data_IF_046814690267
#
_entry.id   IF_046814690267
#
_cell.length_a   1.000
_cell.length_b   1.000
_cell.length_c   1.000
_cell.angle_alpha   90.00
_cell.angle_beta   90.00
_cell.angle_gamma   90.00
#
_symmetry.space_group_name_H-M   'P 1'
#
loop_
_entity.id
_entity.type
_entity.pdbx_description
1 polymer ?
#
# COMPACT_ATOMS: atom_id res chain seq x y z
N UNK A 1 48.84 -44.06 52.04
CA UNK A 1 47.50 -43.75 52.16
C UNK A 1 47.81 -42.52 52.38
N UNK A 2 46.53 -41.49 51.42
CA UNK A 2 46.34 -39.89 51.33
C UNK A 2 45.95 -39.98 50.07
N UNK A 3 44.88 -39.71 49.94
CA UNK A 3 43.82 -40.02 48.73
C UNK A 3 43.48 -38.58 48.25
N UNK A 4 44.29 -37.86 47.43
CA UNK A 4 43.81 -36.18 46.87
C UNK A 4 42.94 -36.42 46.50
N UNK A 5 41.54 -35.96 46.61
CA UNK A 5 41.01 -35.32 46.01
C UNK A 5 40.75 -34.74 45.17
N UNK A 6 40.66 -34.53 44.07
CA UNK A 6 40.50 -33.39 42.71
C UNK A 6 39.46 -32.88 42.68
N UNK A 7 38.83 -32.12 43.04
CA UNK A 7 37.86 -30.78 42.99
C UNK A 7 36.97 -30.51 41.48
N UNK A 8 35.64 -31.07 41.23
CA UNK A 8 34.81 -30.35 40.01
C UNK A 8 35.30 -28.73 39.83
N UNK A 9 35.87 -28.50 38.85
CA UNK A 9 35.78 -27.62 38.16
C UNK A 9 34.70 -27.11 37.69
N UNK A 10 33.74 -26.36 38.37
CA UNK A 10 32.50 -25.32 37.84
C UNK A 10 32.99 -25.18 36.16
N UNK A 11 32.53 -25.10 35.26
CA UNK A 11 32.10 -24.55 34.35
C UNK A 11 31.06 -23.46 34.36
N UNK A 12 31.32 -22.17 34.50
CA UNK A 12 30.18 -21.12 34.92
C UNK A 12 29.83 -21.24 33.30
N UNK A 13 28.92 -21.27 32.65
CA UNK A 13 28.57 -20.56 31.57
C UNK A 13 28.16 -19.35 31.42
N UNK A 14 28.95 -18.34 31.55
CA UNK A 14 28.75 -16.94 31.38
C UNK A 14 27.43 -16.66 29.92
N UNK A 15 26.52 -17.27 30.42
CA UNK A 15 25.44 -16.71 29.50
C UNK A 15 26.05 -15.03 28.40
N UNK A 16 26.67 -14.88 27.55
CA UNK A 16 26.60 -13.70 26.59
C UNK A 16 25.41 -13.04 26.43
N UNK A 17 25.12 -12.08 27.15
CA UNK A 17 23.52 -11.91 26.49
C UNK A 17 24.26 -11.11 25.37
N UNK A 18 24.04 -11.60 24.38
CA UNK A 18 23.44 -10.64 23.19
C UNK A 18 22.69 -9.75 23.40
N UNK A 19 23.53 -8.52 23.62
CA UNK A 19 22.91 -7.37 23.29
C UNK A 19 21.78 -7.62 21.87
N UNK A 20 20.83 -7.92 21.35
CA UNK A 20 19.59 -7.97 20.84
C UNK A 20 19.97 -6.62 20.49
N UNK A 21 20.40 -5.88 19.66
CA UNK A 21 20.36 -4.76 18.98
C UNK A 21 18.59 -3.96 18.70
N UNK A 22 18.92 -3.39 19.36
CA UNK A 22 16.92 -2.88 19.34
C UNK A 22 16.85 -2.42 17.76
N UNK A 23 15.88 -3.05 17.32
CA UNK A 23 16.00 -2.84 16.35
C UNK A 23 15.15 -1.37 15.90
N UNK A 24 16.11 -0.37 14.57
CA UNK A 24 15.72 0.67 14.51
C UNK A 24 14.40 0.63 14.28
N UNK A 25 13.31 1.41 14.65
CA UNK A 25 11.99 1.13 14.30
C UNK A 25 11.91 1.84 12.86
N UNK A 26 11.39 1.41 12.05
CA UNK A 26 11.21 2.08 10.88
C UNK A 26 10.36 3.50 10.38
N UNK A 27 11.22 4.40 10.43
CA UNK A 27 11.51 5.32 10.43
C UNK A 27 10.39 6.34 9.28
N UNK A 28 9.49 6.49 9.73
CA UNK A 28 8.13 7.09 9.39
C UNK A 28 8.92 8.92 9.22
N UNK A 29 8.84 9.68 8.49
CA UNK A 29 9.22 10.80 8.52
C UNK A 29 7.91 11.73 9.29
N UNK A 30 7.60 11.30 10.96
CA UNK A 30 6.17 12.34 11.23
C UNK A 30 6.36 13.45 10.81
N UNK A 31 7.14 14.75 10.94
CA UNK A 31 7.79 15.92 10.45
C UNK A 31 8.04 16.38 9.07
N UNK A 32 7.17 15.80 7.80
CA UNK A 32 7.36 16.54 6.84
C UNK A 32 6.06 17.84 6.45
N UNK A 33 6.43 18.92 6.78
CA UNK A 33 5.57 19.89 6.73
C UNK A 33 4.83 19.92 4.99
N UNK A 34 3.71 19.71 5.02
CA UNK A 34 2.46 19.33 4.00
C UNK A 34 2.38 21.18 3.32
N UNK A 35 2.64 21.25 2.01
CA UNK A 35 1.67 22.78 1.61
C UNK A 35 0.23 22.31 0.96
N UNK A 36 -0.46 23.11 1.30
CA UNK A 36 -1.83 22.80 0.76
C UNK A 36 -2.65 24.77 0.24
N UNK A 37 -3.33 24.50 -0.88
CA UNK A 37 -3.91 25.76 -1.58
C UNK A 37 -5.60 25.17 -1.74
N UNK A 38 -6.15 25.62 -0.67
CA UNK A 38 -7.79 25.60 -0.56
C UNK A 38 -8.11 26.83 -1.82
N UNK A 39 -7.53 28.01 -1.98
CA UNK A 39 -8.13 28.77 -2.91
C UNK A 39 -7.77 28.01 -4.20
N UNK A 40 -7.48 27.42 -4.47
CA UNK A 40 -7.62 27.10 -6.13
C UNK A 40 -8.17 26.58 -6.37
N UNK A 41 -9.21 25.70 -4.78
CA UNK A 41 -10.34 24.99 -4.64
C UNK A 41 -10.44 23.97 -4.75
N UNK A 42 -11.20 22.98 -3.66
CA UNK A 42 -11.52 21.56 -2.95
C UNK A 42 -12.63 20.64 -3.65
N UNK A 43 -13.23 21.60 -5.16
CA UNK A 43 -14.93 20.46 -5.61
C UNK A 43 -13.87 20.40 -6.51
N UNK A 44 -14.67 18.98 -7.00
CA UNK A 44 -14.47 18.23 -8.25
C UNK A 44 -16.46 17.81 -8.55
N UNK A 45 -16.36 18.31 -9.74
CA UNK A 45 -18.06 17.22 -10.30
C UNK A 45 -18.19 16.80 -11.70
N UNK A 46 -18.72 15.31 -11.91
CA UNK A 46 -18.83 14.65 -11.04
C UNK A 46 -17.96 13.87 -10.00
N UNK A 47 -18.02 13.56 -9.00
CA UNK A 47 -16.89 12.70 -8.33
C UNK A 47 -18.05 11.32 -7.54
N UNK A 48 -17.00 10.14 -7.92
CA UNK A 48 -17.70 9.10 -7.66
C UNK A 48 -17.26 8.23 -6.48
N UNK A 49 -16.39 9.02 -5.52
CA UNK A 49 -16.28 8.33 -4.33
C UNK A 49 -16.16 9.86 -3.80
N UNK A 50 -16.67 9.62 -2.28
CA UNK A 50 -16.40 10.72 -1.42
C UNK A 50 -15.27 11.02 -0.66
N UNK A 51 -14.81 12.25 -0.07
CA UNK A 51 -15.49 13.39 0.24
C UNK A 51 -16.28 14.29 -1.48
N UNK A 52 -17.40 14.49 -1.25
CA UNK A 52 -18.39 14.78 -2.32
C UNK A 52 -18.03 16.51 -2.47
N UNK A 53 -17.71 17.09 -1.71
CA UNK A 53 -17.25 18.56 -1.16
C UNK A 53 -16.29 19.01 0.03
N UNK A 54 -15.35 19.61 0.05
CA UNK A 54 -14.06 20.13 0.60
C UNK A 54 -13.27 18.86 0.06
N UNK A 55 -12.76 18.46 -1.02
CA UNK A 55 -11.95 17.73 -1.06
C UNK A 55 -10.65 18.19 -0.68
N UNK A 56 -9.94 18.25 0.40
CA UNK A 56 -8.40 19.02 0.62
C UNK A 56 -7.81 17.60 -0.28
N UNK A 57 -6.36 18.57 -0.75
CA UNK A 57 -4.91 18.03 -0.62
C UNK A 57 -4.42 18.25 0.11
N UNK A 58 -3.70 17.93 0.54
CA UNK A 58 -2.01 17.90 1.14
C UNK A 58 -0.81 17.19 0.30
N UNK A 59 0.06 18.46 -0.30
CA UNK A 59 1.39 17.53 -1.00
C UNK A 59 2.33 17.63 0.22
N UNK A 60 3.18 16.69 0.25
CA UNK A 60 4.53 16.43 0.74
C UNK A 60 5.69 15.99 0.29
N UNK A 61 6.72 17.20 0.08
CA UNK A 61 7.89 17.10 0.32
C UNK A 61 8.44 15.24 0.84
N UNK A 62 8.69 14.42 -0.30
CA UNK A 62 9.34 13.15 0.48
C UNK A 62 10.90 13.13 0.14
N UNK A 63 11.64 14.28 -0.61
CA UNK A 63 13.11 13.96 -0.54
C UNK A 63 13.02 12.96 -1.95
N UNK A 64 14.49 13.10 -2.70
CA UNK A 64 15.15 11.95 -3.47
C UNK A 64 13.77 12.82 -4.57
N UNK A 65 13.78 13.81 -4.80
CA UNK A 65 12.42 13.63 -6.35
C UNK A 65 11.13 12.89 -6.01
N UNK A 66 10.99 12.88 -5.13
CA UNK A 66 9.54 12.34 -5.03
C UNK A 66 8.90 13.38 -3.97
N UNK A 67 7.71 13.22 -4.03
CA UNK A 67 6.15 13.61 -3.47
C UNK A 67 4.91 13.01 -3.42
N UNK A 68 4.38 13.18 -2.19
CA UNK A 68 3.25 12.60 -2.22
C UNK A 68 2.12 13.63 -2.15
N UNK A 69 0.66 13.56 -2.85
CA UNK A 69 -0.27 14.32 -3.27
C UNK A 69 -1.68 13.58 -2.43
N UNK A 70 -1.70 13.80 -1.12
CA UNK A 70 -2.73 13.20 0.45
C UNK A 70 -4.20 13.78 -0.41
N UNK A 71 -5.35 12.91 -0.69
CA UNK A 71 -6.60 13.09 -0.01
C UNK A 71 -6.80 12.11 0.89
N UNK A 72 -8.38 12.44 1.26
CA UNK A 72 -9.29 11.48 1.68
C UNK A 72 -9.77 10.34 0.60
N UNK A 73 -10.09 8.90 1.21
CA UNK A 73 -11.11 8.27 0.84
C UNK A 73 -11.95 8.30 1.63
N UNK A 74 -13.06 8.01 1.35
CA UNK A 74 -14.33 8.27 2.31
C UNK A 74 -15.01 7.23 1.78
N UNK A 75 -15.46 5.89 2.33
CA UNK A 75 -16.74 5.14 2.17
C UNK A 75 -17.14 4.16 3.38
N UNK A 76 -18.57 4.51 3.21
CA UNK A 76 -19.55 4.18 4.35
C UNK A 76 -19.00 4.87 5.40
N UNK A 77 -18.16 3.90 6.08
CA UNK A 77 -17.64 3.91 7.69
C UNK A 77 -15.91 3.92 7.44
N UNK A 78 -15.48 4.06 6.30
CA UNK A 78 -13.95 4.11 6.21
C UNK A 78 -13.40 5.45 5.38
N UNK A 79 -12.78 6.22 6.80
CA UNK A 79 -12.48 7.00 6.40
C UNK A 79 -10.55 7.01 6.24
N UNK A 80 -9.98 7.05 5.05
CA UNK A 80 -8.87 6.54 4.75
C UNK A 80 -7.77 7.94 4.14
N UNK A 81 -6.50 8.00 4.13
CA UNK A 81 -5.46 8.61 3.52
C UNK A 81 -5.63 8.08 2.05
N UNK A 82 -5.55 8.56 1.02
CA UNK A 82 -5.49 8.24 -0.27
C UNK A 82 -4.42 9.26 -0.89
N UNK A 83 -3.41 8.01 -1.67
CA UNK A 83 -2.09 8.91 -2.36
C UNK A 83 -1.95 8.29 -3.49
N UNK A 84 -1.44 9.84 -4.32
CA UNK A 84 -1.02 9.98 -5.76
C UNK A 84 0.46 10.08 -5.11
N UNK A 85 1.30 9.41 -5.67
CA UNK A 85 2.82 9.50 -5.37
C UNK A 85 3.95 10.04 -6.64
N UNK A 86 4.61 10.89 -6.56
CA UNK A 86 5.16 11.80 -8.06
C UNK A 86 6.85 11.87 -8.01
N UNK A 87 6.88 10.94 -9.49
CA UNK A 87 8.66 11.18 -9.18
C UNK A 87 9.24 11.81 -10.31
N UNK A 88 9.78 12.58 -10.30
CA UNK A 88 10.70 13.32 -11.46
C UNK A 88 11.44 12.33 -11.93
N UNK A 89 11.39 11.89 -12.70
CA UNK A 89 12.43 10.91 -14.49
C UNK A 89 13.53 12.43 -14.37
N UNK A 90 15.05 10.98 -14.52
CA UNK A 90 15.70 11.91 -14.14
C UNK A 90 16.47 12.38 -15.96
N UNK A 91 15.63 11.26 -17.13
CA UNK A 91 16.00 11.84 -18.54
C UNK A 91 15.67 13.00 -18.79
N UNK A 92 14.17 13.41 -18.52
CA UNK A 92 13.06 14.22 -19.31
C UNK A 92 12.96 15.04 -18.21
N UNK A 93 13.09 15.18 -16.88
CA UNK A 93 12.44 16.18 -15.78
C UNK A 93 10.87 16.15 -15.88
N UNK A 94 10.90 15.15 -16.16
CA UNK A 94 9.41 15.10 -16.67
C UNK A 94 8.66 14.35 -15.09
N UNK A 95 6.71 14.57 -15.01
CA UNK A 95 6.70 13.88 -13.48
C UNK A 95 6.23 12.72 -14.47
N UNK A 96 6.34 11.12 -13.61
CA UNK A 96 5.88 9.82 -13.23
C UNK A 96 4.44 10.02 -12.46
N UNK A 97 3.75 9.82 -12.56
CA UNK A 97 2.33 10.20 -11.35
C UNK A 97 1.58 8.71 -11.07
N UNK A 98 2.19 8.31 -10.17
CA UNK A 98 1.67 6.85 -9.60
C UNK A 98 0.17 7.12 -9.34
N UNK A 99 -1.19 6.52 -9.36
CA UNK A 99 -2.19 6.53 -8.70
C UNK A 99 -2.85 7.57 -8.55
N UNK A 100 -3.36 8.86 -9.58
CA UNK A 100 -3.66 9.96 -9.37
C UNK A 100 -5.10 10.02 -9.06
N UNK A 101 -4.74 11.18 -8.04
CA UNK A 101 -6.58 11.43 -7.09
C UNK A 101 -6.99 12.53 -7.99
N UNK A 102 -8.23 12.67 -7.42
CA UNK A 102 -9.37 13.81 -8.06
C UNK A 102 -8.75 15.03 -8.31
N UNK A 103 -8.54 15.19 -9.63
CA UNK A 103 -8.21 16.62 -9.96
C UNK A 103 -9.04 17.71 -9.67
N UNK A 104 -9.13 18.29 -8.47
CA UNK A 104 -9.79 19.68 -7.77
C UNK A 104 -8.88 20.54 -8.25
N UNK A 105 -8.82 21.83 -8.24
CA UNK A 105 -8.25 23.04 -8.70
C UNK A 105 -6.93 22.60 -7.18
N UNK A 106 -7.14 22.76 -6.43
CA UNK A 106 -5.71 22.24 -5.34
C UNK A 106 -5.40 21.31 -5.24
N UNK A 107 -5.45 20.36 -5.78
CA UNK A 107 -4.98 18.97 -6.29
C UNK A 107 -3.86 19.50 -7.62
N UNK A 108 -4.47 20.05 -8.44
CA UNK A 108 -4.07 20.07 -10.25
C UNK A 108 -2.68 21.37 -9.38
N UNK A 109 -3.32 22.21 -8.69
CA UNK A 109 -2.12 23.42 -7.98
C UNK A 109 -1.20 23.04 -7.93
N UNK A 110 -1.32 22.08 -6.71
CA UNK A 110 -0.06 21.57 -5.90
C UNK A 110 0.67 20.53 -6.93
N UNK A 111 0.33 20.13 -7.69
CA UNK A 111 0.72 19.27 -8.98
C UNK A 111 1.73 19.84 -9.79
N UNK A 112 1.27 20.81 -10.70
CA UNK A 112 1.76 22.03 -11.07
C UNK A 112 3.07 22.49 -10.34
N UNK A 113 2.80 22.63 -8.63
CA UNK A 113 3.73 23.77 -8.59
C UNK A 113 5.35 22.73 -7.75
N UNK A 114 4.99 21.14 -8.18
CA UNK A 114 6.21 20.62 -8.52
C UNK A 114 7.20 20.70 -9.27
N UNK A 115 6.61 21.68 -10.55
CA UNK A 115 7.15 21.70 -11.96
C UNK A 115 7.53 20.59 -12.84
N UNK A 116 7.79 20.78 -13.75
CA UNK A 116 8.15 20.21 -15.29
C UNK A 116 6.67 19.58 -15.82
N UNK A 117 6.68 18.46 -17.10
CA UNK A 117 5.39 18.01 -17.79
C UNK A 117 4.70 16.90 -16.64
N UNK A 118 3.35 16.71 -16.83
CA UNK A 118 2.91 15.31 -16.67
C UNK A 118 2.99 14.88 -17.38
N UNK A 119 4.05 14.15 -17.73
CA UNK A 119 4.77 12.80 -18.86
C UNK A 119 3.54 11.71 -18.66
N UNK A 120 3.47 10.96 -17.65
CA UNK A 120 2.97 9.43 -17.26
C UNK A 120 2.03 9.41 -16.51
N UNK A 121 0.79 8.69 -16.87
CA UNK A 121 0.48 8.56 -15.37
C UNK A 121 -0.09 7.01 -15.23
N UNK A 122 0.28 5.99 -14.24
CA UNK A 122 -0.16 4.40 -13.47
C UNK A 122 -1.62 4.63 -13.25
N UNK A 123 -2.53 3.62 -13.48
CA UNK A 123 -3.40 3.05 -12.83
C UNK A 123 -2.73 1.65 -12.08
N UNK A 124 -1.76 1.34 -11.02
CA UNK A 124 -1.13 0.50 -10.77
C UNK A 124 -1.92 -0.71 -9.89
N UNK A 125 -3.55 -0.71 -9.66
CA UNK A 125 -4.38 -2.17 -9.86
C UNK A 125 -5.70 -2.03 -10.11
N UNK A 126 -6.46 -2.95 -9.72
CA UNK A 126 -7.84 -2.94 -10.12
C UNK A 126 -8.32 -2.66 -9.37
N UNK A 127 -8.46 -1.60 -7.95
CA UNK A 127 -9.25 -0.93 -6.72
C UNK A 127 -9.83 0.07 -7.54
N UNK A 128 -11.12 0.25 -7.10
CA UNK A 128 -11.92 1.36 -7.55
C UNK A 128 -11.81 2.13 -7.30
N UNK A 129 -11.12 2.93 -5.56
CA UNK A 129 -10.63 4.29 -5.36
C UNK A 129 -9.45 4.63 -6.11
N UNK A 130 -8.26 3.71 -6.41
CA UNK A 130 -7.37 4.43 -7.20
C UNK A 130 -8.00 4.39 -8.74
N UNK A 131 -9.01 3.47 -9.43
CA UNK A 131 -9.34 3.90 -10.86
C UNK A 131 -10.54 5.09 -10.89
N UNK A 132 -11.50 5.57 -9.89
CA UNK A 132 -12.15 6.49 -10.39
C UNK A 132 -11.56 7.55 -10.75
N UNK A 133 -10.54 7.84 -10.41
CA UNK A 133 -10.12 9.45 -10.71
C UNK A 133 -9.33 9.32 -12.10
N UNK A 134 -8.84 8.14 -12.57
CA UNK A 134 -8.08 8.22 -13.78
C UNK A 134 -8.79 9.20 -15.18
N UNK A 135 -10.05 8.96 -14.83
CA UNK A 135 -10.14 9.84 -16.35
C UNK A 135 -10.83 11.22 -15.93
N UNK A 136 -11.09 11.82 -14.96
CA UNK A 136 -10.88 12.89 -14.74
C UNK A 136 -9.55 13.77 -14.48
N UNK A 137 -8.73 12.67 -14.24
CA UNK A 137 -7.05 13.39 -14.29
C UNK A 137 -6.55 13.25 -15.78
N UNK A 138 -7.36 12.12 -16.71
CA UNK A 138 -6.74 12.18 -18.23
C UNK A 138 -7.44 13.57 -18.62
N UNK A 139 -8.35 13.97 -18.35
CA UNK A 139 -9.06 14.82 -19.05
C UNK A 139 -8.75 16.66 -18.59
N UNK A 140 -7.40 16.68 -17.92
CA UNK A 140 -7.23 17.37 -17.24
C UNK A 140 -5.81 17.84 -17.45
N UNK A 141 -5.09 16.48 -18.01
CA UNK A 141 -3.65 16.59 -18.73
C UNK A 141 -3.68 15.77 -19.78
N UNK A 142 -4.32 15.72 -20.80
CA UNK A 142 -4.64 14.85 -21.61
C UNK A 142 -3.75 14.77 -22.70
N UNK A 143 -2.49 15.28 -22.81
CA UNK A 143 -0.99 14.81 -22.99
C UNK A 143 -0.29 13.75 -22.66
N UNK A 144 -0.70 13.53 -21.69
CA UNK A 144 -0.39 12.28 -20.65
C UNK A 144 0.27 10.71 -21.02
N UNK A 145 1.06 10.02 -21.20
CA UNK A 145 0.87 8.90 -21.76
C UNK A 145 0.05 8.03 -20.07
N UNK A 146 -0.64 6.67 -20.66
CA UNK A 146 -1.88 6.12 -19.78
C UNK A 146 -0.70 4.72 -19.68
N UNK A 147 -0.45 3.98 -18.56
CA UNK A 147 -0.14 2.53 -18.42
C UNK A 147 -0.85 2.48 -17.51
N UNK A 148 -0.98 1.08 -17.18
CA UNK A 148 -2.15 0.31 -16.49
C UNK A 148 -1.82 -0.53 -16.22
N UNK A 149 -1.93 -1.32 -14.93
CA UNK A 149 -1.87 -2.62 -14.31
C UNK A 149 -3.20 -3.68 -15.40
N UNK A 150 -2.96 -4.42 -15.72
CA UNK A 150 -3.80 -5.86 -16.45
C UNK A 150 -5.19 -6.16 -15.78
N UNK A 151 -6.07 -6.76 -16.82
CA UNK A 151 -7.07 -7.45 -16.01
C UNK A 151 -8.38 -5.97 -15.86
N UNK A 152 -8.19 -4.59 -16.22
CA UNK A 152 -9.05 -3.66 -15.47
C UNK A 152 -10.35 -4.48 -16.13
N UNK A 153 -11.71 -4.26 -15.01
CA UNK A 153 -12.93 -4.90 -14.84
C UNK A 153 -13.62 -3.56 -13.91
N UNK A 154 -15.11 -3.86 -14.21
CA UNK A 154 -16.17 -3.19 -13.39
C UNK A 154 -16.55 -2.16 -14.09
N UNK A 155 -17.81 -1.13 -13.33
CA UNK A 155 -18.80 0.18 -14.36
C UNK A 155 -17.79 0.98 -14.53
N UNK A 156 -16.17 1.51 -14.06
CA UNK A 156 -15.57 2.35 -14.69
C UNK A 156 -14.71 2.08 -16.07
N UNK A 157 -15.49 1.65 -16.56
CA UNK A 157 -14.61 0.80 -18.00
C UNK A 157 -13.81 -0.52 -17.72
N UNK A 158 -13.28 -1.48 -18.77
CA UNK A 158 -13.07 -2.97 -18.81
C UNK A 158 -11.45 -2.73 -20.17
N UNK A 159 -10.44 -3.56 -19.69
CA UNK A 159 -9.37 -3.40 -20.40
C UNK A 159 -8.86 -4.62 -20.45
N UNK A 160 -8.28 -5.53 -21.11
CA UNK A 160 -7.76 -7.12 -20.52
C UNK A 160 -6.04 -7.30 -20.03
N UNK A 161 -5.73 -8.44 -20.60
CA UNK A 161 -4.58 -8.35 -20.05
C UNK A 161 -3.30 -8.35 -21.47
N UNK A 162 -3.75 -7.40 -22.68
CA UNK A 162 -3.32 -7.52 -24.24
C UNK A 162 -4.16 -5.98 -24.71
N UNK A 163 -3.40 -5.02 -25.11
CA UNK A 163 -3.91 -4.08 -26.09
C UNK A 163 -3.97 -4.37 -27.54
N UNK A 164 -3.68 -5.66 -27.83
CA UNK A 164 -4.08 -6.23 -28.67
C UNK A 164 -6.08 -6.06 -29.29
N UNK A 165 -6.79 -6.19 -27.79
CA UNK A 165 -8.32 -5.98 -27.61
C UNK A 165 -8.39 -4.38 -27.14
N UNK A 166 -9.36 -4.26 -28.19
CA UNK A 166 -9.85 -2.79 -27.61
C UNK A 166 -10.15 -2.36 -26.31
N UNK A 167 -9.76 -1.69 -25.62
CA UNK A 167 -9.36 -0.96 -24.59
C UNK A 167 -11.18 -0.20 -24.47
N UNK A 168 -11.69 -0.11 -23.11
CA UNK A 168 -13.26 -0.07 -22.84
C UNK A 168 -13.17 0.75 -21.49
N UNK A 169 -12.09 1.71 -21.25
CA UNK A 169 -11.55 2.36 -20.24
C UNK A 169 -12.44 4.01 -20.24
N UNK A 170 -12.93 4.24 -21.25
CA UNK A 170 -13.55 5.56 -21.60
C UNK A 170 -12.39 6.36 -21.66
N UNK A 171 -10.97 6.37 -21.83
CA UNK A 171 -9.64 7.49 -21.82
C UNK A 171 -9.06 6.72 -23.19
N UNK A 172 -7.67 6.75 -23.47
CA UNK A 172 -6.71 6.14 -23.98
C UNK A 172 -5.51 4.90 -23.24
N UNK A 173 -5.30 3.95 -23.42
CA UNK A 173 -4.53 3.48 -22.61
C UNK A 173 -3.01 2.71 -23.85
N UNK A 174 -1.54 2.98 -23.38
CA UNK A 174 -1.02 3.59 -23.99
C UNK A 174 0.13 2.08 -23.87
N UNK A 175 0.09 1.60 -22.60
CA UNK A 175 0.53 0.06 -22.18
C UNK A 175 -0.15 -0.14 -20.95
N UNK A 176 0.51 -1.77 -21.16
CA UNK A 176 -0.40 -2.58 -20.22
C UNK A 176 0.74 -3.15 -19.63
N UNK A 177 0.93 -3.47 -18.03
CA UNK A 177 2.13 -3.84 -17.71
C UNK A 177 1.88 -5.49 -17.69
N UNK A 178 3.16 -6.17 -18.40
CA UNK A 178 2.96 -7.61 -18.07
C UNK A 178 2.54 -8.28 -19.63
N UNK A 179 2.20 -7.32 -20.39
CA UNK A 179 1.89 -7.93 -22.08
C UNK A 179 2.92 -7.55 -22.91
N UNK A 180 3.33 -8.45 -23.58
CA UNK A 180 4.33 -8.81 -24.38
C UNK A 180 3.91 -7.75 -25.91
N UNK A 181 2.57 -7.57 -26.34
CA UNK A 181 2.14 -6.79 -27.06
C UNK A 181 2.03 -5.26 -26.65
N UNK A 182 2.57 -4.75 -25.75
CA UNK A 182 2.38 -3.34 -25.13
C UNK A 182 3.74 -2.42 -25.44
N UNK A 183 4.10 -1.14 -25.83
CA UNK A 183 5.56 -0.93 -25.87
C UNK A 183 6.03 -1.05 -24.44
N UNK A 184 7.62 -0.77 -24.51
CA UNK A 184 8.10 -0.92 -23.07
C UNK A 184 8.08 0.34 -22.92
N UNK A 185 8.02 0.73 -21.50
CA UNK A 185 7.90 2.19 -20.77
C UNK A 185 8.91 2.94 -21.28
N UNK A 186 9.01 4.40 -21.74
CA UNK A 186 10.01 4.79 -21.96
C UNK A 186 11.12 5.29 -20.96
N UNK A 187 10.65 5.10 -19.58
CA UNK A 187 11.34 5.07 -18.26
C UNK A 187 11.56 3.59 -17.70
N UNK A 188 11.53 2.60 -18.80
CA UNK A 188 11.67 1.52 -18.17
C UNK A 188 13.36 1.28 -17.60
N UNK A 189 13.78 2.00 -18.24
CA UNK A 189 15.54 1.81 -17.48
C UNK A 189 15.68 2.91 -16.49
N UNK A 190 14.87 3.37 -16.05
CA UNK A 190 14.62 4.46 -14.24
C UNK A 190 14.21 3.36 -13.36
N UNK A 191 13.51 2.31 -14.10
CA UNK A 191 12.35 1.33 -12.78
C UNK A 191 12.48 -0.26 -13.04
N UNK A 192 12.86 -1.12 -11.86
CA UNK A 192 12.68 -2.28 -11.86
C UNK A 192 10.95 -2.89 -12.02
N UNK A 193 10.11 -3.01 -12.10
CA UNK A 193 8.65 -3.70 -12.37
C UNK A 193 8.48 -4.72 -12.29
N UNK A 194 7.32 -5.26 -11.28
CA UNK A 194 7.08 -6.48 -10.84
C UNK A 194 5.12 -6.92 -11.44
N UNK A 195 5.04 -7.51 -12.05
CA UNK A 195 3.75 -7.34 -12.29
C UNK A 195 2.52 -8.56 -11.41
N UNK A 196 1.66 -8.76 -10.28
CA UNK A 196 0.83 -9.38 -9.67
C UNK A 196 -0.16 -9.27 -10.52
N UNK A 197 -0.79 -10.28 -11.12
CA UNK A 197 -1.98 -10.50 -11.81
C UNK A 197 -2.84 -12.03 -11.63
N UNK A 198 -3.95 -12.19 -10.87
CA UNK A 198 -4.48 -13.30 -10.61
C UNK A 198 -5.85 -12.66 -11.41
N UNK A 199 -6.47 -14.12 -11.82
CA UNK A 199 -7.41 -14.35 -12.27
C UNK A 199 -8.57 -15.11 -11.57
N UNK A 200 -9.02 -14.38 -10.42
CA UNK A 200 -10.24 -15.36 -9.42
C UNK A 200 -11.09 -15.87 -10.12
N UNK A 201 -10.95 -17.24 -9.34
CA UNK A 201 -12.71 -17.33 -10.61
C UNK A 201 -13.68 -17.02 -9.65
N UNK A 202 -15.04 -17.45 -10.49
CA UNK A 202 -16.03 -16.46 -10.15
C UNK A 202 -16.53 -15.29 -10.02
N UNK A 203 -17.30 -14.94 -9.65
CA UNK A 203 -17.80 -13.26 -9.54
C UNK A 203 -16.91 -12.55 -8.78
N UNK A 204 -15.52 -12.98 -8.38
CA UNK A 204 -14.73 -11.80 -7.24
C UNK A 204 -14.12 -10.95 -8.46
N UNK A 205 -13.76 -11.22 -9.42
CA UNK A 205 -12.98 -10.28 -10.77
C UNK A 205 -11.26 -10.75 -10.69
N UNK A 206 -10.50 -10.49 -11.64
CA UNK A 206 -9.04 -10.77 -11.49
C UNK A 206 -8.75 -9.51 -10.27
N UNK A 207 -7.18 -9.93 -9.38
CA UNK A 207 -6.35 -9.12 -9.02
C UNK A 207 -5.39 -8.65 -9.45
N UNK A 208 -5.12 -7.27 -9.64
CA UNK A 208 -3.57 -7.14 -10.17
C UNK A 208 -2.77 -5.67 -9.34
N UNK A 209 -1.59 -6.28 -8.87
CA UNK A 209 -1.15 -4.91 -8.26
C UNK A 209 0.41 -5.05 -9.50
N UNK A 210 1.22 -3.79 -9.37
CA UNK A 210 2.19 -3.44 -9.93
C UNK A 210 2.86 -2.70 -8.94
N UNK A 211 4.52 -3.32 -8.92
CA UNK A 211 5.10 -2.92 -7.87
C UNK A 211 6.15 -1.91 -8.73
N UNK A 212 6.78 -1.36 -8.45
CA UNK A 212 8.02 -0.19 -9.03
C UNK A 212 8.70 0.14 -8.18
N UNK A 213 9.76 -0.44 -8.64
CA UNK A 213 11.46 0.44 -7.87
C UNK A 213 12.06 1.29 -8.83
N UNK A 214 12.14 2.38 -8.76
CA UNK A 214 12.81 4.10 -8.91
C UNK A 214 13.96 3.59 -8.51
N UNK A 215 14.54 3.25 -9.54
CA UNK A 215 16.82 2.83 -9.05
C UNK A 215 17.32 4.07 -8.68
N UNK A 216 17.05 5.42 -9.38
CA UNK A 216 17.98 6.41 -9.26
C UNK A 216 17.37 6.74 -7.51
N UNK A 217 16.19 6.58 -6.62
CA UNK A 217 15.78 7.11 -5.77
C UNK A 217 16.13 5.81 -4.48
N UNK A 218 16.24 4.98 -5.06
CA UNK A 218 16.56 3.45 -4.34
C UNK A 218 14.96 3.51 -3.62
N UNK A 219 14.01 3.31 -4.50
CA UNK A 219 12.44 3.64 -3.83
C UNK A 219 11.84 2.89 -4.90
N UNK A 220 11.12 1.94 -3.71
CA UNK A 220 9.79 0.84 -4.03
C UNK A 220 8.29 1.80 -3.83
N UNK A 221 7.94 1.93 -5.05
CA UNK A 221 6.18 2.46 -4.94
C UNK A 221 5.21 1.06 -4.60
N UNK A 222 4.60 1.12 -3.83
CA UNK A 222 3.73 0.18 -4.21
C UNK A 222 2.14 1.18 -4.04
N UNK A 223 0.97 0.15 -4.15
CA UNK A 223 -0.24 0.88 -4.08
C UNK A 223 -0.53 0.45 -2.88
N UNK A 224 -1.23 -0.84 -2.43
CA UNK A 224 -2.36 -1.19 -1.53
C UNK A 224 -1.07 -2.65 -1.25
N UNK A 225 -0.08 -2.90 -1.60
CA UNK A 225 0.50 -4.34 -1.04
C UNK A 225 1.18 -4.80 0.13
N UNK A 226 1.73 -3.53 0.50
CA UNK A 226 2.25 -3.21 1.83
C UNK A 226 1.61 -1.62 2.36
N UNK A 227 1.42 -1.93 3.58
CA UNK A 227 1.11 -0.34 4.32
C UNK A 227 1.71 -0.71 5.66
N UNK A 228 2.53 1.01 6.40
CA UNK A 228 2.93 1.05 7.29
C UNK A 228 1.81 1.86 8.34
N UNK A 229 1.38 1.56 9.48
CA UNK A 229 0.58 1.95 10.31
C UNK A 229 0.97 3.20 11.65
N UNK A 230 1.39 4.41 10.98
CA UNK A 230 1.80 4.97 12.15
C UNK A 230 0.91 5.33 13.72
N UNK A 231 0.99 5.92 14.46
CA UNK A 231 0.52 5.48 16.21
C UNK A 231 -0.63 6.72 16.06
N UNK A 232 -0.13 8.10 14.67
CA UNK A 232 -1.14 8.49 14.88
C UNK A 232 -1.34 9.34 13.48
N UNK A 233 -2.71 9.56 13.67
CA UNK A 233 -3.93 9.63 12.28
C UNK A 233 -2.64 11.04 11.42
N UNK A 234 -2.87 10.92 10.55
CA UNK A 234 -2.85 12.08 9.12
C UNK A 234 -3.30 13.29 9.53
N UNK A 235 -2.76 14.51 9.28
CA UNK A 235 -3.12 15.44 9.75
C UNK A 235 -4.31 15.73 8.57
N UNK A 236 -4.43 15.46 7.65
CA UNK A 236 -5.67 15.63 6.70
C UNK A 236 -6.90 15.32 7.37
N UNK A 237 -6.80 14.32 7.96
CA UNK A 237 -8.44 13.64 8.63
C UNK A 237 -8.90 15.13 9.45
N UNK A 238 -8.05 15.99 9.63
CA UNK A 238 -9.18 17.13 10.27
C UNK A 238 -9.50 18.00 9.54
N UNK A 239 -9.31 17.69 8.06
CA UNK A 239 -10.58 18.25 7.43
C UNK A 239 -11.69 18.14 6.97
N UNK A 240 -11.50 16.74 7.91
CA UNK A 240 -13.26 15.84 7.87
C UNK A 240 -13.97 15.62 9.33
N UNK A 241 -12.71 15.28 10.34
CA UNK A 241 -13.38 15.17 11.37
C UNK A 241 -12.76 16.45 12.57
N UNK A 242 -13.58 17.18 13.51
CA UNK A 242 -13.02 17.89 14.58
C UNK A 242 -11.92 17.14 15.41
N UNK A 243 -10.86 17.92 15.02
CA UNK A 243 -9.43 17.84 15.62
C UNK A 243 -9.71 17.83 17.29
N UNK A 244 -10.13 18.83 18.05
CA UNK A 244 -10.25 18.78 19.43
C UNK A 244 -11.39 17.65 20.19
N UNK A 245 -12.51 17.34 19.13
CA UNK A 245 -14.01 16.83 20.04
C UNK A 245 -13.45 15.24 19.35
N UNK A 246 -13.31 15.05 18.42
CA UNK A 246 -13.04 13.68 18.05
C UNK A 246 -11.85 13.19 18.33
N UNK A 247 -10.78 14.09 17.56
CA UNK A 247 -9.43 12.98 17.09
C UNK A 247 -8.29 13.50 18.38
N UNK A 248 -8.58 14.34 18.94
CA UNK A 248 -7.94 14.43 20.08
C UNK A 248 -8.06 13.47 21.46
N UNK A 249 -9.91 13.60 21.66
CA UNK A 249 -10.75 13.20 22.29
C UNK A 249 -11.14 11.48 22.62
N UNK A 250 -11.32 10.97 21.61
CA UNK A 250 -11.39 9.44 21.49
C UNK A 250 -10.24 8.84 21.11
N UNK A 251 -9.60 8.25 22.38
CA UNK A 251 -8.15 7.16 22.40
C UNK A 251 -8.45 6.61 21.53
N UNK A 252 -9.52 6.00 20.62
CA UNK A 252 -9.94 4.90 19.90
C UNK A 252 -10.15 5.90 18.91
N UNK A 253 -10.59 6.45 18.83
CA UNK A 253 -10.22 7.08 17.01
C UNK A 253 -9.42 6.81 15.97
N UNK A 254 -8.12 6.82 16.28
CA UNK A 254 -7.50 6.13 15.47
C UNK A 254 -6.91 4.68 15.50
N UNK A 255 -6.98 3.73 16.49
CA UNK A 255 -7.18 2.12 16.22
C UNK A 255 -8.26 2.09 15.49
N UNK A 256 -9.52 2.68 15.73
CA UNK A 256 -11.18 2.37 14.88
C UNK A 256 -10.92 2.65 13.80
N UNK A 257 -10.32 4.11 13.39
CA UNK A 257 -10.13 4.02 11.93
C UNK A 257 -9.34 3.41 11.12
N UNK A 258 -8.00 2.75 11.61
CA UNK A 258 -7.11 2.35 11.10
C UNK A 258 -7.55 0.57 11.26
N UNK A 259 -8.29 0.10 11.75
CA UNK A 259 -9.20 -1.76 11.80
C UNK A 259 -10.36 -1.08 10.59
N UNK A 260 -11.06 -0.35 10.51
CA UNK A 260 -11.82 -0.12 9.55
C UNK A 260 -10.91 0.19 8.06
N UNK A 261 -9.89 0.56 7.99
CA UNK A 261 -9.30 0.70 6.74
C UNK A 261 -8.53 -0.27 6.09
N UNK A 262 -7.84 -0.96 6.90
CA UNK A 262 -7.89 -2.51 6.58
C UNK A 262 -8.61 -3.57 6.41
N UNK A 263 -9.42 -3.23 7.19
CA UNK A 263 -10.72 -4.90 7.42
C UNK A 263 -11.66 -4.33 6.93
N UNK A 264 -12.36 -3.21 6.15
CA UNK A 264 -13.78 -3.41 5.64
C UNK A 264 -13.95 -4.06 4.44
N UNK A 265 -14.79 -4.64 4.02
CA UNK A 265 -16.37 -5.23 5.12
C UNK A 265 -16.08 -6.50 5.38
N UNK A 266 -14.87 -6.99 6.23
CA UNK A 266 -14.79 -8.53 6.63
C UNK A 266 -15.99 -8.83 7.43
N UNK A 267 -16.83 -8.66 6.86
CA UNK A 267 -18.52 -8.91 7.79
C UNK A 267 -17.68 -10.60 7.79
N UNK A 268 -17.19 -11.10 8.89
CA UNK A 268 -17.96 -12.13 9.84
C UNK A 268 -18.40 -13.24 9.09
N UNK A 269 -17.65 -14.91 7.92
CA UNK A 269 -17.87 -15.92 8.33
C UNK A 269 -16.37 -16.44 8.72
N UNK A 270 -16.64 -18.28 9.68
CA UNK A 270 -17.65 -18.35 10.00
C UNK A 270 -17.41 -18.57 11.83
N UNK A 271 -18.17 -19.11 12.77
CA UNK A 271 -18.19 -19.23 13.70
C UNK A 271 -18.50 -21.10 14.37
N UNK A 272 -17.01 -21.76 14.22
CA UNK A 272 -16.19 -22.46 15.27
C UNK A 272 -15.57 -23.45 15.16
N UNK A 273 -15.01 -24.25 13.67
CA UNK A 273 -15.87 -24.09 12.21
C UNK A 273 -15.30 -22.75 11.92
N UNK A 274 -14.29 -23.06 11.11
CA UNK A 274 -13.70 -22.20 10.04
C UNK A 274 -13.70 -21.03 10.50
N UNK A 275 -13.11 -20.34 11.77
CA UNK A 275 -12.75 -18.84 12.21
C UNK A 275 -11.61 -18.13 10.84
N UNK A 276 -12.32 -17.59 10.43
CA UNK A 276 -11.17 -15.72 10.03
C UNK A 276 -11.55 -14.65 11.24
N UNK A 277 -10.08 -14.63 11.43
CA UNK A 277 -9.75 -13.97 12.56
C UNK A 277 -8.37 -12.60 11.63
N UNK A 278 -8.91 -11.60 13.11
CA UNK A 278 -7.67 -10.49 12.27
C UNK A 278 -6.95 -9.75 13.38
N UNK A 279 -5.67 -9.49 12.72
CA UNK A 279 -4.75 -8.93 13.54
C UNK A 279 -5.32 -7.17 14.55
N UNK A 280 -5.48 -7.50 15.34
CA UNK A 280 -5.68 -6.26 16.11
C UNK A 280 -5.00 -4.94 15.98
N UNK A 281 -5.42 -3.77 16.52
CA UNK A 281 -4.51 -2.82 16.47
C UNK A 281 -3.18 -2.39 16.74
N UNK A 282 -2.51 -3.30 17.95
CA UNK A 282 -1.25 -3.03 18.57
C UNK A 282 -0.60 -4.16 17.68
N UNK A 283 -1.05 -5.43 16.77
CA UNK A 283 -0.52 -5.84 15.93
C UNK A 283 0.22 -5.64 14.71
N UNK A 284 -0.45 -4.40 14.05
CA UNK A 284 -0.56 -3.66 12.54
C UNK A 284 0.44 -2.10 12.99
N UNK A 285 0.48 -0.96 14.35
CA UNK A 285 0.83 -0.40 14.35
C UNK A 285 2.69 -0.40 14.31
N UNK A 286 2.88 0.63 14.26
CA UNK A 286 4.78 0.86 13.56
C UNK A 286 5.26 -0.27 12.88
N UNK A 287 4.83 -0.71 12.37
CA UNK A 287 4.95 -2.14 11.73
C UNK A 287 4.21 -1.99 9.92
N UNK A 288 5.42 -2.28 8.98
CA UNK A 288 5.50 -2.40 7.41
C UNK A 288 4.52 -4.14 7.52
N UNK A 289 3.39 -4.12 6.79
CA UNK A 289 2.56 -5.42 6.96
C UNK A 289 2.10 -4.99 5.62
N UNK A 290 1.48 -6.19 4.46
CA UNK A 290 0.82 -6.46 4.12
C UNK A 290 -0.57 -6.36 4.26
N UNK A 291 -1.32 -5.35 3.42
CA UNK A 291 -2.50 -5.05 3.58
C UNK A 291 -3.42 -6.19 4.41
N UNK A 292 -4.11 -6.50 5.44
CA UNK A 292 -4.37 -7.41 6.08
C UNK A 292 -5.76 -7.68 4.96
N UNK A 293 -6.63 -7.29 4.25
CA UNK A 293 -7.64 -6.89 3.57
C UNK A 293 -7.27 -7.97 2.10
N UNK A 294 -6.07 -7.75 1.49
CA UNK A 294 -5.04 -8.55 0.42
C UNK A 294 -4.98 -9.92 1.00
N UNK A 295 -4.67 -10.15 2.56
CA UNK A 295 -4.57 -11.67 2.89
C UNK A 295 -5.63 -12.81 2.82
N UNK A 296 -6.85 -11.52 2.93
CA UNK A 296 -8.23 -12.26 2.70
C UNK A 296 -8.29 -12.37 1.73
N UNK A 297 -8.48 -11.65 0.57
CA UNK A 297 -9.05 -12.14 -0.59
C UNK A 297 -8.25 -12.41 -1.92
N UNK A 298 -7.28 -12.39 -2.07
CA UNK A 298 -6.04 -12.41 -2.80
C UNK A 298 -4.58 -13.04 -2.70
N UNK A 299 -4.29 -13.55 -1.43
CA UNK A 299 -3.64 -14.40 -0.69
C UNK A 299 -3.96 -15.66 -0.38
N UNK A 300 -5.04 -15.72 0.34
CA UNK A 300 -6.20 -17.10 0.72
C UNK A 300 -6.36 -17.40 -1.00
N UNK A 301 -6.27 -17.34 -1.71
CA UNK A 301 -6.42 -17.90 -3.39
C UNK A 301 -5.54 -18.04 -4.24
N UNK A 302 -4.05 -17.73 -4.06
CA UNK A 302 -3.15 -17.52 -4.58
C UNK A 302 -2.24 -17.07 -3.89
N UNK A 303 -1.86 -17.97 -3.09
CA UNK A 303 -0.60 -18.25 -1.75
C UNK A 303 0.42 -17.50 -2.80
N UNK A 304 0.65 -18.85 -4.08
CA UNK A 304 1.96 -18.86 -4.99
C UNK A 304 2.47 -18.09 -5.64
N UNK A 305 1.26 -17.63 -6.67
CA UNK A 305 1.38 -15.95 -7.26
C UNK A 305 2.03 -14.97 -6.05
N UNK A 306 1.50 -14.96 -5.38
CA UNK A 306 1.56 -13.59 -4.75
C UNK A 306 2.93 -13.67 -3.67
N UNK A 307 3.65 -15.16 -3.39
CA UNK A 307 4.78 -15.43 -2.90
C UNK A 307 5.58 -15.28 -4.00
N UNK A 308 5.33 -15.59 -5.67
CA UNK A 308 6.86 -15.35 -6.30
C UNK A 308 6.66 -14.36 -6.70
N UNK A 309 5.40 -13.51 -6.96
CA UNK A 309 5.73 -11.66 -7.13
C UNK A 309 6.84 -10.96 -6.34
N UNK A 310 6.65 -11.46 -4.66
CA UNK A 310 6.90 -10.74 -3.44
C UNK A 310 8.84 -11.55 -4.07
N UNK A 311 9.07 -12.65 -4.09
CA UNK A 311 10.70 -13.26 -4.69
C UNK A 311 11.39 -12.10 -5.78
N UNK A 312 10.54 -12.06 -6.66
CA UNK A 312 11.05 -11.83 -8.03
C UNK A 312 11.41 -10.00 -7.51
N UNK A 313 10.87 -9.29 -6.78
CA UNK A 313 11.53 -7.92 -5.82
C UNK A 313 12.48 -8.08 -5.25
N UNK A 314 12.59 -9.27 -4.10
CA UNK A 314 13.50 -9.46 -2.62
C UNK A 314 14.56 -10.14 -2.93
N UNK A 315 14.60 -11.34 -3.51
CA UNK A 315 15.30 -12.22 -3.79
C UNK A 315 16.43 -11.94 -4.84
N UNK A 316 17.58 -13.03 -5.15
CA UNK A 316 18.16 -13.07 -6.13
C UNK A 316 18.07 -14.67 -7.18
N UNK A 317 17.68 -15.57 -6.08
CA UNK A 317 17.89 -16.94 -6.16
C UNK A 317 15.69 -16.94 -5.79
N UNK A 318 15.34 -18.10 -7.00
CA UNK A 318 14.17 -18.84 -6.59
C UNK A 318 13.94 -20.19 -7.33
N UNK A 319 13.69 -21.33 -6.68
CA UNK A 319 13.27 -22.38 -7.23
C UNK A 319 11.92 -22.07 -7.54
N UNK A 320 11.35 -22.65 -8.78
CA UNK A 320 10.03 -22.91 -8.59
C UNK A 320 9.95 -24.30 -9.43
N UNK A 321 9.47 -25.10 -9.12
CA UNK A 321 9.66 -26.54 -9.72
C UNK A 321 11.11 -26.98 -10.22
N UNK A 322 11.37 -27.82 -10.83
CA UNK A 322 12.65 -28.59 -11.12
C UNK A 322 13.24 -26.95 -12.01
N UNK A 323 12.84 -25.85 -12.09
CA UNK A 323 13.63 -24.53 -12.75
C UNK A 323 14.29 -24.10 -11.58
N UNK A 324 15.16 -23.61 -12.16
CA UNK A 324 15.85 -22.11 -11.49
C UNK A 324 15.86 -20.95 -11.81
N UNK A 325 14.93 -19.83 -11.58
CA UNK A 325 14.82 -18.51 -11.82
C UNK A 325 15.73 -17.71 -11.06
N UNK A 326 16.44 -16.98 -11.48
CA UNK A 326 17.61 -16.14 -11.18
C UNK A 326 16.64 -14.94 -11.13
N UNK A 327 16.06 -13.80 -10.32
CA UNK A 327 15.70 -12.21 -10.15
C UNK A 327 17.17 -11.92 -9.96
N UNK A 328 16.81 -10.53 -10.02
CA UNK A 328 17.92 -9.18 -9.66
C UNK A 328 17.05 -8.77 -8.40
N UNK A 329 17.65 -9.21 -7.17
CA UNK A 329 17.10 -8.50 -6.41
C UNK A 329 17.27 -7.07 -6.46
N UNK A 330 15.57 -6.54 -6.23
CA UNK A 330 15.79 -4.81 -6.20
C UNK A 330 16.49 -3.89 -4.92
N UNK A 331 17.04 -3.05 -5.11
CA UNK A 331 18.25 -2.07 -4.43
C UNK A 331 17.48 -1.03 -4.24
N UNK A 332 16.74 -0.50 -2.86
CA UNK A 332 15.95 0.38 -2.32
C UNK A 332 15.96 -0.29 -1.06
N UNK A 333 15.95 1.45 -0.26
CA UNK A 333 16.36 1.75 1.02
C UNK A 333 14.72 2.13 1.73
N UNK A 334 13.78 2.88 0.79
CA UNK A 334 12.74 3.75 0.61
C UNK A 334 11.65 3.09 0.39
N UNK A 335 10.33 2.65 0.82
CA UNK A 335 9.07 2.48 0.37
C UNK A 335 8.15 3.69 0.42
N UNK A 336 7.49 3.72 -0.78
CA UNK A 336 6.04 4.70 -0.72
C UNK A 336 4.49 3.99 -0.84
N UNK A 337 3.60 4.02 -0.15
CA UNK A 337 2.31 3.31 -0.94
C UNK A 337 1.45 3.92 -0.75
N UNK A 338 0.15 3.66 -1.49
CA UNK A 338 -0.94 4.69 -1.42
C UNK A 338 -2.02 4.70 -0.09
N UNK A 339 -1.80 4.22 1.22
CA UNK A 339 -2.14 4.66 2.38
C UNK A 339 -1.66 4.37 3.36
N UNK A 340 -1.85 5.01 4.35
CA UNK A 340 -1.31 5.34 5.84
C UNK A 340 0.28 5.96 5.11
N UNK A 341 1.22 5.84 6.21
CA UNK A 341 2.73 6.11 6.43
C UNK A 341 3.26 6.41 5.24
N UNK A 342 4.05 7.26 5.08
CA UNK A 342 4.60 7.36 3.82
C UNK A 342 5.94 8.71 3.91
N UNK A 343 6.98 8.39 3.35
CA UNK A 343 7.95 7.44 3.31
C UNK A 343 8.14 6.34 4.19
N UNK A 344 8.53 5.48 4.37
CA UNK A 344 8.90 4.45 5.31
C UNK A 344 10.30 3.96 4.57
N UNK A 345 11.27 4.20 6.00
CA UNK A 345 13.05 3.63 5.85
C UNK A 345 12.82 2.17 6.15
N UNK A 346 12.73 1.62 4.18
CA UNK A 346 12.48 -0.54 4.38
C UNK A 346 13.46 -0.89 3.50
N UNK A 347 13.75 -2.21 3.60
CA UNK A 347 14.72 -2.80 2.54
C UNK A 347 13.96 -3.68 1.95
N UNK A 348 14.57 -4.62 1.07
CA UNK A 348 13.65 -5.84 0.47
C UNK A 348 13.59 -6.80 1.46
N UNK A 349 14.28 -6.60 2.41
CA UNK A 349 14.03 -7.86 3.10
C UNK A 349 12.97 -7.31 4.23
N UNK A 350 12.56 -6.11 4.82
CA UNK A 350 11.65 -5.65 5.70
C UNK A 350 10.33 -5.66 4.59
N UNK A 351 10.22 -5.63 3.66
CA UNK A 351 9.34 -5.83 2.46
C UNK A 351 9.09 -7.32 2.64
N UNK A 352 10.17 -8.27 2.78
CA UNK A 352 9.36 -9.72 2.33
C UNK A 352 9.37 -10.37 3.42
N UNK A 353 9.43 -9.30 4.80
CA UNK A 353 9.23 -10.06 6.01
C UNK A 353 7.91 -10.07 6.44
N UNK A 354 6.81 -9.06 5.66
CA UNK A 354 5.61 -8.40 6.12
C UNK A 354 4.49 -9.50 5.07
N UNK A 355 5.59 -10.52 3.94
CA UNK A 355 5.03 -11.70 3.40
C UNK A 355 5.16 -13.10 4.34
N UNK A 356 5.87 -13.06 5.77
CA UNK A 356 6.72 -14.44 6.00
C UNK A 356 5.32 -15.64 6.23
N UNK A 357 4.38 -15.26 6.03
CA UNK A 357 2.95 -16.02 6.74
C UNK A 357 2.78 -17.00 5.03
N UNK A 358 3.38 -16.86 3.87
CA UNK A 358 3.69 -17.19 2.49
C UNK A 358 4.51 -19.00 2.28
N UNK A 359 5.51 -18.53 3.97
CA UNK A 359 6.91 -19.40 3.60
C UNK A 359 6.85 -20.56 4.70
N UNK A 360 6.71 -21.73 4.21
CA UNK A 360 7.00 -23.20 5.36
C UNK A 360 8.20 -22.81 6.23
N UNK A 361 9.14 -22.47 6.16
CA UNK A 361 10.03 -22.32 6.85
C UNK A 361 9.96 -21.35 8.18
N UNK A 362 8.68 -20.51 8.31
CA UNK A 362 8.91 -19.40 8.99
C UNK A 362 7.86 -20.17 10.52
N UNK A 363 7.27 -21.60 10.61
CA UNK A 363 6.28 -21.69 11.46
C UNK A 363 6.72 -22.36 13.17
N UNK A 364 8.53 -21.76 12.73
CA UNK A 364 9.29 -21.44 14.49
C UNK A 364 9.69 -20.50 14.62
N UNK A 365 9.76 -19.42 14.05
CA UNK A 365 10.21 -18.07 14.44
C UNK A 365 9.26 -17.54 15.13
N UNK A 366 9.99 -16.85 16.05
CA UNK A 366 8.63 -15.61 16.77
C UNK A 366 8.44 -14.16 16.14
N UNK A 367 9.28 -14.18 14.82
CA UNK A 367 8.67 -12.87 13.92
C UNK A 367 7.41 -12.88 13.47
N UNK A 368 6.66 -14.10 12.75
CA UNK A 368 5.63 -14.38 12.19
C UNK A 368 4.78 -13.66 12.73
N UNK A 369 3.81 -12.61 11.68
CA UNK A 369 2.51 -11.92 11.90
C UNK A 369 1.74 -12.87 12.86
N UNK A 370 1.41 -12.32 14.03
CA UNK A 370 0.37 -13.43 14.43
C UNK A 370 -0.79 -13.86 13.97
N UNK A 371 -0.84 -15.24 14.22
CA UNK A 371 -2.27 -15.51 13.73
C UNK A 371 -3.30 -15.25 13.50
N UNK A 372 -3.60 -15.18 12.38
CA UNK A 372 -5.02 -13.97 11.58
C UNK A 372 -6.16 -14.07 12.66
N UNK A 373 -6.10 -13.24 13.66
CA UNK A 373 -7.24 -13.31 14.89
C UNK A 373 -7.09 -11.43 15.13
N UNK A 374 -8.36 -11.56 15.91
CA UNK A 374 -8.79 -10.05 16.22
C UNK A 374 -8.75 -10.60 17.54
N UNK A 375 -8.50 -9.58 18.41
CA UNK A 375 -8.17 -9.20 19.73
C UNK A 375 -9.41 -8.10 20.61
N UNK A 376 -9.76 -6.75 19.57
CA UNK A 376 -9.81 -6.20 19.34
C UNK A 376 -11.97 -6.33 19.50
N UNK A 377 -12.46 -7.58 19.45
CA UNK A 377 -13.53 -7.51 18.79
C UNK A 377 -14.73 -6.44 19.64
N UNK A 378 -14.65 -6.37 20.92
CA UNK A 378 -15.33 -5.13 21.32
C UNK A 378 -15.38 -3.60 20.77
N UNK A 379 -13.74 -3.28 19.91
CA UNK A 379 -13.93 -2.08 19.19
C UNK A 379 -14.18 -2.13 17.78
N UNK A 380 -14.28 -3.11 17.21
CA UNK A 380 -15.52 -3.85 15.65
C UNK A 380 -16.57 -3.72 15.96
N UNK A 381 -17.40 -3.97 16.96
CA UNK A 381 -18.55 -4.06 17.43
C UNK A 381 -18.86 -2.81 18.09
N UNK A 382 -18.10 -2.26 18.62
CA UNK A 382 -18.83 0.00 19.04
C UNK A 382 -18.72 0.35 17.54
N UNK A 383 -17.60 -0.15 16.61
CA UNK A 383 -18.42 0.07 15.29
C UNK A 383 -19.14 -0.33 14.38
N UNK A 384 -19.83 -1.50 14.83
CA UNK A 384 -20.55 -2.06 14.11
C UNK A 384 -22.03 -1.30 14.68
N UNK A 385 -22.22 -1.03 15.91
CA UNK A 385 -23.25 -0.45 16.28
C UNK A 385 -23.01 1.20 16.38
N UNK A 386 -22.27 1.68 16.08
CA UNK A 386 -22.38 2.81 15.42
C UNK A 386 -22.76 3.13 13.81
N UNK A 387 -22.33 2.21 13.03
CA UNK A 387 -22.34 2.25 11.54
C UNK A 387 -24.22 1.68 11.76
N UNK A 388 -24.71 1.06 12.52
CA UNK A 388 -26.33 0.62 12.56
C UNK A 388 -27.08 1.76 12.92
N UNK A 389 -26.85 2.57 13.94
CA UNK A 389 -27.15 3.77 14.18
C UNK A 389 -27.53 5.03 13.07
N UNK A 390 -26.07 5.08 12.39
CA UNK A 390 -26.20 5.93 11.15
C UNK A 390 -27.07 5.78 9.94
N UNK A 391 -27.04 4.14 9.45
CA UNK A 391 -27.63 3.65 8.48
C UNK A 391 -29.22 3.43 8.57
N UNK A 392 -29.34 3.57 10.07
CA UNK A 392 -30.80 3.46 10.84
C UNK A 392 -31.82 4.83 10.41
N UNK A 393 -31.23 6.08 9.90
CA UNK A 393 -32.03 7.24 9.67
C UNK A 393 -32.09 7.70 8.56
#
# INVERSE_FOLDING_TARGET
>A
MKNVWISPVSVTMQATLITVLAFDPLAVTEDSSFVSDPEAGRYYFPALTPPFQNRATYRYDLGRDAWALEQLLTFANVTATIRCNVIRLQKTEGLWVHSPQWPTGEFCSLLNDIGGPVEHVVLPCNAFEHKAPMKAFIKKYPNVNVWIAPGQYGPLGNCGTSLTKKSKMGYKVDGIFGDDSSPPPPWSDEFDIATLYVDLPKNAGPVSEVAFCHRPTKTLITTDAVVYVPRKPSKILSTYFDEEKTIAKDPNFWPKSVLQAVFLPLRTTTGTNNNIIYPGYEALVDRLVRAPILRAVVDSRAPVAVRDWILEQTTTNTVYDDSNVNYKKWDYDRVITSHFASPIKATPMDVRAAFDYLFEDTLSSSTNLPPIACKDWELLDGINQFIAKYNAR
#
